data_IF_570339692886
#
_entry.id   IF_570339692886
#
_cell.length_a   1.000
_cell.length_b   1.000
_cell.length_c   1.000
_cell.angle_alpha   90.00
_cell.angle_beta   90.00
_cell.angle_gamma   90.00
#
_symmetry.space_group_name_H-M   'P 1'
#
loop_
_entity.id
_entity.type
_entity.pdbx_description
1 polymer ?
#
# COMPACT_ATOMS: atom_id res chain seq x y z
N UNK A 1 -8.30 20.07 -12.46
CA UNK A 1 -7.98 18.69 -11.93
C UNK A 1 -7.71 19.16 -10.59
N UNK A 2 -7.20 20.44 -9.94
CA UNK A 2 -7.00 20.72 -8.51
C UNK A 2 -8.05 20.06 -7.54
N UNK A 3 -9.29 20.02 -7.75
CA UNK A 3 -10.29 19.13 -7.09
C UNK A 3 -10.50 17.72 -6.90
N UNK A 4 -10.03 17.13 -8.07
CA UNK A 4 -9.88 15.30 -8.23
C UNK A 4 -8.36 14.58 -6.90
N UNK A 5 -7.72 15.75 -7.02
CA UNK A 5 -6.64 15.15 -6.17
C UNK A 5 -6.22 16.24 -5.19
N UNK A 6 -6.39 15.54 -3.47
CA UNK A 6 -5.58 16.73 -2.51
C UNK A 6 -4.37 15.99 -2.29
N UNK A 7 -3.47 16.98 -2.52
CA UNK A 7 -2.09 16.88 -1.74
C UNK A 7 -1.62 17.49 -0.78
N UNK A 8 -1.14 16.63 0.51
CA UNK A 8 -1.06 17.15 1.69
C UNK A 8 0.56 16.27 2.01
N UNK A 9 1.72 17.13 2.90
CA UNK A 9 2.29 16.47 3.34
C UNK A 9 2.01 16.19 4.83
N UNK A 10 2.38 14.62 5.08
CA UNK A 10 2.22 13.90 6.15
C UNK A 10 3.27 12.86 6.22
N UNK A 11 3.51 12.54 7.64
CA UNK A 11 4.35 11.50 7.61
C UNK A 11 3.60 9.88 7.98
N UNK A 12 4.15 8.63 7.08
CA UNK A 12 3.02 7.93 7.17
C UNK A 12 2.35 7.01 8.29
N UNK A 13 3.08 7.19 9.24
CA UNK A 13 2.46 7.31 11.02
C UNK A 13 1.22 7.81 11.46
N UNK A 14 0.90 9.48 10.30
CA UNK A 14 -0.07 9.65 10.22
C UNK A 14 -1.44 9.13 9.53
N UNK A 15 -0.80 8.26 8.47
CA UNK A 15 -2.17 7.66 7.64
C UNK A 15 -3.37 7.21 8.63
N UNK A 16 -4.35 8.10 8.15
CA UNK A 16 -5.39 7.40 8.85
C UNK A 16 -6.71 7.88 7.98
N UNK A 17 -7.75 7.13 7.68
CA UNK A 17 -9.02 7.86 6.23
C UNK A 17 -10.16 6.80 6.88
N UNK A 18 -11.50 7.42 7.21
CA UNK A 18 -12.70 7.05 7.99
C UNK A 18 -13.82 6.31 6.62
N UNK A 19 -13.34 6.23 5.86
CA UNK A 19 -13.73 5.97 4.51
C UNK A 19 -13.43 4.12 4.25
N UNK A 20 -14.24 3.64 3.80
CA UNK A 20 -14.18 1.82 3.25
C UNK A 20 -13.95 2.00 2.12
N UNK A 21 -13.18 0.20 1.88
CA UNK A 21 -12.87 -0.19 0.48
C UNK A 21 -12.58 0.96 0.04
N UNK A 22 -11.29 1.85 0.28
CA UNK A 22 -10.15 2.33 0.10
C UNK A 22 -8.85 1.67 -0.64
N UNK A 23 -8.24 2.32 -1.67
CA UNK A 23 -6.72 1.65 -1.81
C UNK A 23 -5.76 2.39 -1.47
N UNK A 24 -4.62 1.76 -1.22
CA UNK A 24 -3.64 2.45 -1.12
C UNK A 24 -2.13 1.98 -1.68
N UNK A 25 -1.58 2.76 -3.07
CA UNK A 25 -0.95 2.35 -4.02
C UNK A 25 0.19 3.66 -4.05
N UNK A 26 1.38 2.79 -3.40
CA UNK A 26 2.80 3.63 -3.13
C UNK A 26 3.78 2.48 -4.14
N UNK A 27 4.41 3.77 -4.53
CA UNK A 27 5.97 3.16 -4.60
C UNK A 27 6.94 3.60 -3.60
N UNK A 28 7.27 3.40 -2.95
CA UNK A 28 8.17 3.64 -1.23
C UNK A 28 9.94 3.63 -2.14
N UNK A 29 10.42 4.40 -1.45
CA UNK A 29 11.79 3.94 -1.20
C UNK A 29 12.33 2.44 -1.59
N UNK A 30 13.46 2.62 -2.87
CA UNK A 30 13.97 0.99 -3.23
C UNK A 30 14.99 0.35 -2.57
N UNK A 31 15.48 1.95 -1.21
CA UNK A 31 16.89 1.01 -0.74
C UNK A 31 18.33 0.93 -1.42
N UNK A 32 18.16 2.04 -2.56
CA UNK A 32 19.69 2.12 -3.89
C UNK A 32 20.79 2.37 -3.35
N UNK A 33 20.19 3.19 -1.92
CA UNK A 33 21.64 4.12 -1.02
C UNK A 33 21.94 3.12 0.04
N UNK A 34 22.68 3.29 0.40
CA UNK A 34 23.20 2.57 1.70
C UNK A 34 22.32 3.23 2.97
N UNK A 35 22.29 4.58 2.96
CA UNK A 35 22.01 5.01 4.46
C UNK A 35 20.51 5.14 4.12
N UNK A 36 19.45 4.58 2.87
CA UNK A 36 18.13 4.23 2.81
C UNK A 36 17.54 2.65 3.20
N UNK A 37 18.59 2.19 3.17
CA UNK A 37 18.49 0.63 3.11
C UNK A 37 18.55 -0.07 4.64
N UNK A 38 18.80 0.90 5.28
CA UNK A 38 19.10 0.73 7.01
C UNK A 38 17.88 1.11 7.64
N UNK A 39 17.45 2.42 7.02
CA UNK A 39 15.90 3.35 7.15
C UNK A 39 15.02 1.80 6.49
N UNK A 40 14.72 1.39 5.76
CA UNK A 40 13.81 0.81 5.08
C UNK A 40 12.85 -0.47 6.29
N UNK A 41 13.29 -1.13 6.73
CA UNK A 41 12.75 -2.04 8.13
C UNK A 41 11.81 -1.26 8.61
N UNK A 42 12.28 -0.13 9.30
CA UNK A 42 11.34 0.79 10.00
C UNK A 42 10.18 1.59 9.11
N UNK A 43 10.17 1.78 8.02
CA UNK A 43 9.07 2.56 7.05
C UNK A 43 8.00 1.06 6.59
N UNK A 44 8.83 0.28 6.41
CA UNK A 44 7.64 -0.98 5.94
C UNK A 44 6.41 -1.32 6.85
N UNK A 45 7.22 -1.29 8.06
CA UNK A 45 6.82 -1.67 9.57
C UNK A 45 5.66 -0.63 9.94
N UNK A 46 6.09 0.58 9.56
CA UNK A 46 4.95 1.64 10.01
C UNK A 46 4.05 1.44 8.56
N UNK A 47 4.12 1.34 7.21
CA UNK A 47 3.21 1.01 6.16
C UNK A 47 2.35 0.31 6.78
N UNK A 48 2.76 -1.29 7.24
CA UNK A 48 2.70 -2.63 7.82
C UNK A 48 1.25 -2.10 8.72
N UNK A 49 2.09 -1.52 9.72
CA UNK A 49 1.00 -1.00 11.14
C UNK A 49 -0.34 0.23 10.69
N UNK A 50 -0.08 1.17 10.10
CA UNK A 50 -1.01 1.98 9.91
C UNK A 50 -1.92 1.33 7.97
N UNK A 51 -1.93 0.11 7.51
CA UNK A 51 -2.83 -0.41 6.57
C UNK A 51 -3.10 -1.41 7.56
N UNK A 52 -2.92 -1.89 8.80
CA UNK A 52 -3.59 -2.91 9.54
C UNK A 52 -5.00 -2.20 9.91
N UNK A 53 -4.60 -0.75 10.55
CA UNK A 53 -5.76 0.08 10.93
C UNK A 53 -6.69 0.53 9.55
N UNK A 54 -6.83 0.17 8.43
CA UNK A 54 -7.25 0.11 7.34
C UNK A 54 -8.09 -0.81 7.15
N UNK A 55 -8.98 -1.46 7.35
CA UNK A 55 -9.58 -2.84 7.87
C UNK A 55 -9.85 -3.29 6.81
N UNK A 56 -10.77 -2.46 5.02
CA UNK A 56 -11.39 -2.56 4.69
C UNK A 56 -10.89 -2.56 3.24
N UNK A 57 -9.83 -1.55 3.54
CA UNK A 57 -8.62 -1.06 2.32
C UNK A 57 -8.30 -2.44 1.24
N UNK A 58 -8.19 -2.11 0.30
CA UNK A 58 -6.72 -2.42 -0.45
C UNK A 58 -5.75 -1.79 -0.99
N UNK A 59 -4.33 -2.45 -0.70
CA UNK A 59 -3.33 -2.07 -0.67
C UNK A 59 -2.15 -2.77 -2.01
N UNK A 60 -1.77 -1.77 -2.59
CA UNK A 60 -0.88 -1.81 -3.87
C UNK A 60 0.81 -1.43 -4.02
N UNK A 61 1.57 -2.12 -3.74
CA UNK A 61 3.02 -1.82 -3.55
C UNK A 61 4.20 -2.24 -4.56
N UNK A 62 4.39 -1.22 -4.82
CA UNK A 62 5.88 -1.63 -6.10
C UNK A 62 7.01 -1.17 -5.27
N UNK A 63 8.10 -2.68 -5.25
CA UNK A 63 9.22 -2.56 -4.43
C UNK A 63 10.47 -3.13 -4.98
N UNK A 64 11.71 -2.89 -4.67
CA UNK A 64 12.92 -3.63 -4.92
C UNK A 64 12.78 -4.53 -3.39
N UNK A 65 12.72 -3.98 -2.78
CA UNK A 65 12.87 -4.56 -1.30
C UNK A 65 12.63 -5.76 -0.92
N UNK A 66 12.79 -6.66 -0.96
CA UNK A 66 12.47 -8.34 -0.83
C UNK A 66 12.32 -8.48 0.31
N UNK A 67 12.46 -7.84 1.79
CA UNK A 67 11.95 -8.37 2.68
C UNK A 67 10.50 -7.21 3.21
N UNK A 68 9.82 -6.65 2.41
CA UNK A 68 8.78 -5.93 2.20
C UNK A 68 7.93 -6.64 3.03
N UNK A 69 7.55 -7.92 2.49
CA UNK A 69 5.92 -8.85 3.22
C UNK A 69 6.59 -8.96 5.07
N UNK A 70 7.86 -8.85 4.97
CA UNK A 70 8.77 -9.53 6.55
C UNK A 70 8.06 -8.24 7.37
N UNK A 71 8.53 -7.13 6.63
CA UNK A 71 8.28 -6.01 7.82
C UNK A 71 6.88 -5.18 7.71
N UNK A 72 6.21 -5.70 6.76
CA UNK A 72 4.59 -5.11 6.16
C UNK A 72 3.72 -5.93 7.56
N UNK A 73 4.54 -7.11 7.84
CA UNK A 73 3.63 -8.20 8.86
C UNK A 73 2.47 -9.25 8.55
N UNK A 74 2.47 -9.00 6.80
CA UNK A 74 1.68 -9.47 6.31
C UNK A 74 2.26 -10.58 5.03
N UNK A 75 1.42 -11.88 4.18
CA UNK A 75 1.86 -12.13 3.34
C UNK A 75 0.83 -11.17 1.86
N UNK A 76 1.63 -11.14 0.65
CA UNK A 76 0.71 -10.81 -0.44
C UNK A 76 -0.24 -11.59 -0.61
N UNK A 77 -1.38 -11.06 -1.35
CA UNK A 77 -2.31 -12.66 -1.73
C UNK A 77 -2.21 -12.40 -3.04
N UNK A 78 -1.40 -11.33 -3.77
CA UNK A 78 -0.31 -11.64 -5.26
C UNK A 78 0.36 -10.89 -5.40
N UNK A 79 1.67 -11.40 -5.56
CA UNK A 79 2.88 -10.92 -6.26
C UNK A 79 3.23 -11.07 -7.17
N UNK A 80 3.53 -9.98 -8.56
CA UNK A 80 4.05 -9.89 -9.78
C UNK A 80 5.43 -9.17 -9.92
N UNK A 81 6.36 -10.10 -10.55
CA UNK A 81 7.87 -8.99 -10.89
C UNK A 81 7.30 -8.56 -11.95
N UNK A 82 8.04 -6.94 -11.74
CA UNK A 82 7.86 -5.87 -12.96
C UNK A 82 9.33 -5.42 -12.95
N UNK A 83 9.55 -4.75 -14.07
CA UNK A 83 10.17 -4.16 -14.45
C UNK A 83 10.29 -2.44 -14.09
N UNK A 84 10.76 -1.71 -13.23
CA UNK A 84 10.72 -0.09 -13.12
C UNK A 84 11.99 0.24 -13.87
N UNK A 85 12.00 0.40 -15.49
CA UNK A 85 13.13 0.89 -15.70
C UNK A 85 14.27 -0.62 -15.95
N UNK A 86 15.23 -0.40 -15.90
CA UNK A 86 16.00 -1.47 -15.66
C UNK A 86 15.96 -2.27 -14.46
N UNK A 87 15.37 -1.70 -13.12
CA UNK A 87 15.45 -2.39 -12.09
C UNK A 87 14.17 -3.19 -11.78
N UNK A 88 14.68 -4.37 -11.55
CA UNK A 88 13.96 -5.33 -11.16
C UNK A 88 13.13 -5.21 -9.38
N UNK A 89 11.54 -4.97 -9.71
CA UNK A 89 10.76 -4.77 -8.76
C UNK A 89 9.65 -5.68 -8.65
N UNK A 90 8.98 -5.80 -7.33
CA UNK A 90 7.77 -6.36 -7.28
C UNK A 90 6.75 -5.65 -7.00
N UNK A 91 5.06 -6.34 -7.78
CA UNK A 91 3.89 -5.86 -7.72
C UNK A 91 3.12 -6.34 -6.61
N UNK A 92 3.72 -6.11 -5.18
CA UNK A 92 2.82 -6.29 -3.75
C UNK A 92 1.50 -5.89 -3.86
N UNK A 93 0.61 -7.30 -3.96
CA UNK A 93 -1.26 -6.85 -3.75
C UNK A 93 -1.84 -7.64 -2.22
N UNK A 94 -2.46 -6.56 -1.36
CA UNK A 94 -2.89 -6.80 -0.18
C UNK A 94 -4.83 -6.69 -0.36
N UNK A 95 -5.30 -7.56 -0.59
CA UNK A 95 -6.63 -7.18 -1.03
C UNK A 95 -7.24 -7.38 0.14
N UNK A 96 -8.31 -6.21 0.30
CA UNK A 96 -9.36 -6.19 1.63
C UNK A 96 -10.48 -6.16 0.81
N UNK A 97 -11.40 -6.90 1.67
CA UNK A 97 -12.90 -7.26 1.63
C UNK A 97 -13.54 -6.48 0.52
N UNK A 98 -14.50 -7.25 -0.60
CA UNK A 98 -15.71 -6.45 -1.39
C UNK A 98 -16.16 -5.54 -0.44
N UNK A 99 -16.65 -4.20 -0.94
CA UNK A 99 -18.15 -4.27 -0.41
C UNK A 99 -19.40 -5.07 -0.42
N UNK A 100 -20.58 -5.02 0.15
CA UNK A 100 -21.13 -5.73 -0.13
C UNK A 100 -21.83 -6.00 -1.40
N UNK A 101 -22.65 -6.85 -1.90
CA UNK A 101 -23.39 -6.73 -3.18
C UNK A 101 -24.55 -5.78 -2.75
N UNK A 102 -25.35 -4.58 -3.70
CA UNK A 102 -26.41 -3.96 -3.50
C UNK A 102 -27.28 -5.22 -3.82
N UNK A 103 -28.41 -5.57 -3.02
CA UNK A 103 -29.74 -6.47 -3.15
C UNK A 103 -30.06 -5.33 -4.11
N UNK A 104 -30.17 -6.41 -5.64
CA UNK A 104 -31.16 -6.06 -5.99
C UNK A 104 -32.85 -5.77 -6.08
N UNK A 105 -33.11 -3.97 -5.76
CA UNK A 105 -34.55 -3.98 -5.14
C UNK A 105 -34.90 -2.98 -4.77
N UNK A 106 -33.58 -2.20 -3.92
CA UNK A 106 -33.77 -1.09 -3.35
C UNK A 106 -33.21 0.34 -4.08
N UNK A 107 -33.61 0.57 -5.54
CA UNK A 107 -33.99 1.65 -6.03
C UNK A 107 -35.49 1.76 -6.34
N UNK A 108 -35.52 2.89 -5.75
CA UNK A 108 -37.14 3.59 -5.96
C UNK A 108 -36.76 4.71 -7.18
#
# INVERSE_FOLDING_TARGET
VDHLIHFQQRPVSSLSHPKKYGFLITNPPYGQRLEEKESLPALYREIGERFRHLDSWSAYLITSYEDAEKYIGRKADKNRKIYNGMMKTYFYQFLGPKPPRKKTGDGV
#
